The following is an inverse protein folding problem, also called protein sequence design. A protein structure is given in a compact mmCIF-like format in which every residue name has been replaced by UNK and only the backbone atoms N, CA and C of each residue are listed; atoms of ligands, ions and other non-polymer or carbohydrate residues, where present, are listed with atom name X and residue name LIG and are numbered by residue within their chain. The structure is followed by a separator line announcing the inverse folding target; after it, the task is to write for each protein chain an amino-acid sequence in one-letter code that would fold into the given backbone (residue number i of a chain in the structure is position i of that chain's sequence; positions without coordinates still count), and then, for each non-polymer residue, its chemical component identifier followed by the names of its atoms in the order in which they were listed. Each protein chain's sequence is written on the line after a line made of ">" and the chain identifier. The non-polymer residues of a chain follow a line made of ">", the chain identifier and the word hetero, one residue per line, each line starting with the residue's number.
data_IF_058841696752
#
_entry.id   IF_058841696752
#
_cell.length_a   1.000
_cell.length_b   1.000
_cell.length_c   1.000
_cell.angle_alpha   90.00
_cell.angle_beta   90.00
_cell.angle_gamma   90.00
#
_symmetry.space_group_name_H-M   'P 1'
#
loop_
_entity.id
_entity.type
_entity.pdbx_description
1 polymer ?
#
# COMPACT_ATOMS: atom_id res chain seq x y z
N UNK A 1 11.37 2.17 9.31
CA UNK A 1 11.27 1.90 8.08
C UNK A 1 12.49 2.54 7.67
N UNK A 2 13.60 1.35 6.57
CA UNK A 2 14.91 1.65 6.50
C UNK A 2 14.63 2.32 4.97
N UNK A 3 13.31 2.74 4.26
CA UNK A 3 13.41 3.21 3.40
C UNK A 3 12.48 4.26 3.24
N UNK A 4 12.72 5.19 1.83
CA UNK A 4 11.37 6.21 2.20
C UNK A 4 10.58 6.28 0.30
N UNK A 5 9.59 6.55 0.60
CA UNK A 5 9.07 7.20 -0.32
C UNK A 5 9.31 8.14 -0.80
N UNK A 6 9.95 8.54 -1.84
CA UNK A 6 10.31 9.19 -3.17
C UNK A 6 8.67 10.59 -3.79
N UNK A 7 8.36 9.55 -4.58
CA UNK A 7 7.09 9.58 -5.52
C UNK A 7 6.05 8.88 -5.71
N UNK A 8 4.93 9.25 -5.83
CA UNK A 8 4.03 8.49 -6.56
C UNK A 8 4.03 9.06 -8.16
N UNK A 9 3.47 7.19 -9.05
CA UNK A 9 3.00 8.21 -10.07
C UNK A 9 1.89 7.36 -10.45
N UNK A 10 1.10 7.44 -11.36
CA UNK A 10 0.25 6.34 -12.15
C UNK A 10 1.04 4.93 -12.58
N UNK A 11 0.52 4.05 -12.24
CA UNK A 11 0.65 2.66 -12.45
C UNK A 11 0.65 1.73 -13.71
N UNK A 12 1.33 1.42 -14.39
CA UNK A 12 1.41 0.42 -15.69
C UNK A 12 -0.13 -0.39 -15.41
N UNK A 13 -1.06 -0.59 -16.40
CA UNK A 13 -1.98 -1.76 -16.26
C UNK A 13 -1.51 -3.00 -15.73
N UNK A 14 -2.28 -4.18 -14.59
CA UNK A 14 -3.70 -3.44 -13.71
C UNK A 14 -3.03 -2.79 -12.92
N UNK A 15 -2.10 -2.25 -12.65
CA UNK A 15 -2.00 -1.72 -11.68
C UNK A 15 -2.26 -0.37 -10.97
N UNK A 16 -2.96 0.19 -9.96
CA UNK A 16 -3.51 1.75 -9.93
C UNK A 16 -2.35 2.59 -10.03
N UNK A 17 -0.65 2.10 -8.70
CA UNK A 17 0.20 3.37 -8.60
C UNK A 17 1.54 2.75 -8.79
N UNK A 18 2.69 3.52 -8.82
CA UNK A 18 4.02 2.72 -8.93
C UNK A 18 4.47 3.73 -7.96
N UNK A 19 5.34 3.32 -6.57
CA UNK A 19 5.88 4.25 -5.50
C UNK A 19 7.07 4.09 -6.53
N UNK A 20 8.18 5.66 -6.28
CA UNK A 20 9.25 4.94 -5.92
C UNK A 20 10.20 5.01 -4.75
N UNK A 21 10.71 4.31 -3.92
CA UNK A 21 11.37 3.58 -2.81
C UNK A 21 12.74 4.31 -3.10
N UNK A 22 13.01 5.05 -2.25
CA UNK A 22 14.88 5.27 -1.52
C UNK A 22 15.41 4.48 -0.38
N UNK A 23 15.83 3.47 -0.86
CA UNK A 23 16.96 2.74 0.49
C UNK A 23 18.01 4.02 0.89
N UNK A 24 17.50 4.50 2.29
CA UNK A 24 18.43 5.34 3.40
C UNK A 24 19.67 5.51 3.32
N UNK A 25 20.40 3.80 2.65
CA UNK A 25 21.77 3.87 3.27
C UNK A 25 22.69 3.88 2.07
N UNK A 26 22.10 2.84 1.04
CA UNK A 26 22.39 2.88 -0.61
C UNK A 26 22.21 4.09 -1.36
N UNK A 27 20.97 4.99 -0.88
CA UNK A 27 20.39 5.77 -1.86
C UNK A 27 19.84 5.69 -3.30
N UNK A 28 20.01 4.19 -3.21
CA UNK A 28 19.59 3.37 -4.56
C UNK A 28 17.54 3.32 -4.36
N UNK A 29 17.49 4.33 -6.05
CA UNK A 29 16.00 3.47 -6.00
C UNK A 29 15.22 2.43 -6.64
N UNK A 30 14.43 1.74 -6.43
CA UNK A 30 13.08 0.74 -7.21
C UNK A 30 12.33 1.65 -6.87
N UNK A 31 11.14 0.58 -7.88
CA UNK A 31 9.88 0.97 -8.16
C UNK A 31 9.44 -0.36 -7.65
N UNK A 32 8.32 0.28 -6.98
CA UNK A 32 7.07 -0.63 -6.53
C UNK A 32 5.72 -0.57 -7.27
N UNK A 33 4.86 -1.53 -7.77
CA UNK A 33 4.13 -1.57 -8.46
C UNK A 33 2.52 -1.99 -7.31
N UNK A 34 1.31 -0.95 -6.53
CA UNK A 34 0.57 -1.52 -6.09
C UNK A 34 -0.67 -1.14 -6.19
N UNK A 35 -1.68 -1.83 -5.94
CA UNK A 35 -2.96 -2.08 -5.83
C UNK A 35 -3.33 -2.42 -7.02
N UNK A 36 -4.41 -2.49 -7.64
CA UNK A 36 -5.34 -3.00 -8.77
C UNK A 36 -6.24 -2.23 -9.46
N UNK A 37 -6.30 -1.40 -10.40
CA UNK A 37 -7.74 -0.81 -11.19
C UNK A 37 -9.17 -1.24 -11.18
N UNK A 38 -9.31 -2.62 -11.67
CA UNK A 38 -10.22 -3.04 -12.28
C UNK A 38 -10.81 -3.41 -10.72
N UNK A 39 -10.29 -3.21 -9.37
CA UNK A 39 -10.61 -3.32 -8.08
C UNK A 39 -11.42 -2.51 -7.25
N UNK A 40 -12.23 -2.17 -6.36
CA UNK A 40 -12.26 -1.14 -5.63
C UNK A 40 -11.34 -1.51 -4.22
N UNK A 41 -11.48 -0.22 -3.80
CA UNK A 41 -10.39 -0.16 -2.16
C UNK A 41 -11.58 0.53 -1.32
N UNK A 42 -11.02 0.27 0.09
CA UNK A 42 -11.39 1.01 0.85
C UNK A 42 -11.60 2.47 0.76
N UNK A 43 -10.30 3.49 0.60
CA UNK A 43 -10.14 4.20 0.62
C UNK A 43 -8.70 4.43 0.08
N UNK A 44 -8.44 5.49 -0.99
CA UNK A 44 -7.21 5.98 -1.76
C UNK A 44 -7.03 7.29 -0.96
N UNK A 45 -5.51 6.76 0.05
CA UNK A 45 -4.84 8.09 0.67
C UNK A 45 -3.31 8.35 0.22
N UNK A 46 -3.33 7.99 -1.40
CA UNK A 46 -2.20 8.13 -1.72
C UNK A 46 -2.26 9.94 -2.34
N UNK A 47 -0.97 10.51 -2.21
CA UNK A 47 -1.33 12.00 -2.46
C UNK A 47 -1.85 12.45 -3.80
N UNK A 48 -1.71 11.48 -5.18
CA UNK A 48 -2.65 11.54 -6.01
C UNK A 48 -3.76 11.20 -5.81
N UNK A 49 -4.42 10.47 -5.38
CA UNK A 49 -5.81 10.26 -5.45
C UNK A 49 -6.78 10.04 -7.03
N UNK A 50 -5.80 9.63 -7.79
CA UNK A 50 -6.13 9.28 -8.83
C UNK A 50 -7.62 8.36 -9.06
N UNK A 51 -7.71 7.23 -8.21
CA UNK A 51 -8.71 6.27 -8.26
C UNK A 51 -9.54 6.27 -6.91
N UNK A 52 -9.85 7.80 -6.27
CA UNK A 52 -10.94 7.92 -5.31
C UNK A 52 -12.03 7.64 -5.56
N UNK A 53 -12.15 7.57 -7.03
CA UNK A 53 -13.74 7.24 -7.11
C UNK A 53 -14.17 6.10 -7.12
N UNK A 54 -13.60 4.92 -6.97
CA UNK A 54 -13.55 3.27 -6.94
C UNK A 54 -13.57 3.23 -5.30
N UNK A 55 -13.32 4.54 -4.47
CA UNK A 55 -13.46 4.40 -2.85
C UNK A 55 -14.77 3.47 -2.32
N UNK A 56 -15.11 2.56 -1.76
CA UNK A 56 -16.31 2.30 -1.08
C UNK A 56 -16.38 2.46 0.22
N UNK A 57 -15.84 2.61 1.12
CA UNK A 57 -15.66 3.58 2.56
C UNK A 57 -16.11 2.49 3.67
N UNK A 58 -16.64 0.79 3.21
CA UNK A 58 -16.82 0.16 3.99
C UNK A 58 -15.66 -0.54 5.01
N UNK A 59 -15.96 0.00 6.37
CA UNK A 59 -14.90 -0.47 7.49
C UNK A 59 -15.10 -2.19 7.44
N UNK A 60 -16.65 -2.95 7.30
CA UNK A 60 -16.54 -4.49 7.17
C UNK A 60 -15.60 -5.08 6.14
N UNK A 61 -15.56 -4.12 5.46
CA UNK A 61 -14.90 -4.78 4.13
C UNK A 61 -13.40 -4.88 3.84
N UNK A 62 -13.22 -3.64 4.93
CA UNK A 62 -11.77 -3.10 5.38
C UNK A 62 -11.46 -3.88 6.11
N UNK A 63 -11.66 -4.57 7.52
CA UNK A 63 -11.13 -5.44 8.12
C UNK A 63 -11.03 -6.59 8.05
N UNK A 64 -12.29 -7.02 6.95
CA UNK A 64 -12.15 -8.69 6.51
C UNK A 64 -10.56 -8.83 5.31
N UNK A 65 -10.53 -7.63 4.98
CA UNK A 65 -9.33 -7.55 4.12
C UNK A 65 -7.95 -7.65 5.00
N UNK A 66 -8.05 -6.96 6.25
CA UNK A 66 -6.83 -7.24 6.65
C UNK A 66 -6.80 -8.84 7.77
N UNK A 67 -8.36 -8.88 8.01
CA UNK A 67 -8.18 -10.41 8.57
C UNK A 67 -7.57 -11.66 7.67
N UNK A 68 -7.79 -11.73 6.58
CA UNK A 68 -7.47 -12.49 5.54
C UNK A 68 -6.31 -12.33 4.96
N UNK A 69 -5.79 -11.24 5.03
CA UNK A 69 -4.40 -10.83 4.53
C UNK A 69 -3.03 -10.79 5.66
N UNK A 70 -3.49 -10.18 6.81
CA UNK A 70 -2.87 -10.25 7.90
C UNK A 70 -2.66 -11.16 9.24
N UNK A 71 -4.11 -11.60 9.29
CA UNK A 71 -4.47 -12.71 10.33
C UNK A 71 -4.92 -11.76 11.64
N UNK A 72 -5.54 -10.46 11.42
CA UNK A 72 -5.81 -9.77 12.87
C UNK A 72 -6.32 -8.41 11.48
N UNK A 73 -8.25 -8.08 12.54
CA UNK A 73 -8.88 -7.16 11.67
C UNK A 73 -8.16 -5.51 11.49
N UNK A 74 -7.29 -5.31 13.05
CA UNK A 74 -6.87 -4.01 13.02
C UNK A 74 -5.61 -4.15 12.07
N UNK A 75 -6.08 -2.53 11.56
CA UNK A 75 -5.23 -2.41 9.90
C UNK A 75 -3.73 -1.92 10.88
N UNK A 76 -3.61 -1.13 12.30
CA UNK A 76 -2.28 -0.58 12.78
C UNK A 76 -1.79 -2.26 12.93
N UNK A 77 -1.62 -2.75 13.35
CA UNK A 77 -1.08 -4.10 13.78
C UNK A 77 -1.10 -5.46 12.54
N UNK A 78 -1.97 -4.84 11.31
CA UNK A 78 -1.27 -5.08 10.08
C UNK A 78 -0.64 -4.91 9.60
N UNK A 79 -0.14 -4.03 9.47
CA UNK A 79 1.01 -2.54 8.70
C UNK A 79 2.22 -3.27 10.08
N UNK A 80 2.44 -2.91 11.05
CA UNK A 80 3.43 -2.78 11.92
C UNK A 80 3.97 -4.67 11.70
N UNK A 81 3.02 -5.46 11.86
CA UNK A 81 3.12 -7.11 11.23
C UNK A 81 4.21 -7.26 10.17
N UNK A 82 3.86 -6.77 9.05
CA UNK A 82 4.62 -6.67 7.71
C UNK A 82 5.57 -5.59 7.72
N UNK A 83 5.40 -4.82 8.00
CA UNK A 83 7.02 -4.21 8.08
C UNK A 83 7.74 -4.79 8.95
N UNK A 84 7.64 -5.53 10.21
CA UNK A 84 8.54 -6.00 10.88
C UNK A 84 9.02 -7.46 9.95
N UNK A 85 7.87 -8.27 9.57
CA UNK A 85 7.81 -9.56 8.49
C UNK A 85 9.47 -9.45 7.57
N UNK A 86 9.49 -7.97 6.99
CA UNK A 86 9.77 -7.50 6.09
C UNK A 86 11.25 -6.43 6.37
N UNK A 87 11.57 -6.51 7.51
CA UNK A 87 12.64 -5.94 7.76
C UNK A 87 12.78 -4.59 8.17
N UNK A 88 11.50 -3.69 7.67
CA UNK A 88 11.43 -2.51 7.30
C UNK A 88 11.26 -1.93 6.07
N UNK A 89 11.96 -2.63 5.06
CA UNK A 89 11.19 -2.46 3.52
C UNK A 89 9.76 -2.98 3.04
N UNK A 90 9.59 -1.58 2.33
CA UNK A 90 8.14 -1.30 1.92
C UNK A 90 7.93 -2.53 0.53
N UNK A 91 6.90 -2.88 0.83
CA UNK A 91 6.17 -4.05 -0.08
C UNK A 91 5.13 -3.68 -0.91
N UNK A 92 4.71 -4.29 -2.35
CA UNK A 92 3.31 -3.73 -2.33
C UNK A 92 1.96 -4.38 -1.57
N UNK A 93 2.25 -5.12 -0.98
CA UNK A 93 1.08 -4.83 0.36
C UNK A 93 1.51 -4.01 1.63
N UNK A 94 2.41 -3.93 1.83
CA UNK A 94 2.31 -2.93 2.86
C UNK A 94 1.98 -1.03 2.20
N UNK A 95 2.51 -1.22 0.35
CA UNK A 95 1.81 0.02 0.56
C UNK A 95 0.01 0.21 0.32
N UNK A 96 0.12 -1.41 -0.54
CA UNK A 96 -1.68 -1.47 -0.33
C UNK A 96 -2.39 -1.23 1.01
N UNK A 97 -1.98 -1.69 2.02
CA UNK A 97 -2.64 -1.68 3.27
C UNK A 97 -2.31 0.17 4.20
N UNK A 98 -1.28 0.24 3.69
CA UNK A 98 -1.19 2.00 3.79
C UNK A 98 -2.07 2.95 3.45
N UNK A 99 -2.32 2.72 1.93
CA UNK A 99 -2.75 3.39 1.44
C UNK A 99 -3.78 3.16 0.26
N UNK A 100 -4.47 2.08 0.17
CA UNK A 100 -4.97 1.37 -0.53
C UNK A 100 -7.07 1.09 0.88
N UNK A 101 -6.11 0.29 1.75
CA UNK A 101 -6.93 -0.63 2.54
C UNK A 101 -6.90 0.11 3.91
#
# INVERSE_FOLDING_TARGET
>A
MKETIVKFVEGPFPKKYTAFIRNKETRKIRKLHFGDRRYPQYKDRTPLQLYKHKNHGTQKRMRNYFSRHSGTSNRKAAIDKEIQKNRGLYTPKILSHVYLW
#
